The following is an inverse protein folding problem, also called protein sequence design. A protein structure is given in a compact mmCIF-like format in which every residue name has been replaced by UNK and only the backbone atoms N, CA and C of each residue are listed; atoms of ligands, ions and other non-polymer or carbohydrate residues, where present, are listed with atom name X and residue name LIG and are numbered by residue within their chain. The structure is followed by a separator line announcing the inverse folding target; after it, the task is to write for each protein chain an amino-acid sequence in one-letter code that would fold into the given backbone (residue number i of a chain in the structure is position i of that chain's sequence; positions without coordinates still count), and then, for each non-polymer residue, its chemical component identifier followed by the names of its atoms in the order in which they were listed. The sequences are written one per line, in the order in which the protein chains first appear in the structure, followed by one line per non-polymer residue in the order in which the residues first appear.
data_IF_941132708149
#
_entry.id   IF_941132708149
#
_cell.length_a   1.000
_cell.length_b   1.000
_cell.length_c   1.000
_cell.angle_alpha   90.00
_cell.angle_beta   90.00
_cell.angle_gamma   90.00
#
_symmetry.space_group_name_H-M   'P 1'
#
loop_
_entity.id
_entity.type
_entity.pdbx_description
1 polymer ?
#
# COMPACT_ATOMS: atom_id res chain seq x y z
N UNK A 1 4.99 -5.87 -10.69
CA UNK A 1 4.87 -5.80 -9.11
C UNK A 1 4.81 -4.27 -8.02
N UNK A 2 4.02 -4.20 -7.21
CA UNK A 2 4.04 -2.82 -6.75
C UNK A 2 4.81 -3.28 -5.04
N UNK A 3 5.61 -2.55 -4.64
CA UNK A 3 6.33 -2.26 -3.34
C UNK A 3 5.48 -0.98 -2.42
N UNK A 4 4.91 -1.26 -1.31
CA UNK A 4 4.33 0.01 -0.68
C UNK A 4 5.05 -0.20 0.48
N UNK A 5 6.04 1.28 0.88
CA UNK A 5 6.91 1.24 2.45
C UNK A 5 6.11 2.25 2.75
N UNK A 6 5.86 1.97 4.57
CA UNK A 6 4.78 2.76 5.70
C UNK A 6 5.68 2.89 6.19
N UNK A 7 5.77 4.29 6.83
CA UNK A 7 6.57 4.35 7.82
C UNK A 7 5.43 4.90 8.94
N UNK A 8 5.52 4.13 10.80
CA UNK A 8 4.73 4.52 11.58
C UNK A 8 5.09 4.42 13.09
N UNK A 9 5.36 5.99 13.49
CA UNK A 9 5.79 6.21 14.71
C UNK A 9 7.65 5.17 14.94
N UNK A 10 8.02 6.11 13.82
CA UNK A 10 9.82 5.19 13.28
C UNK A 10 10.02 3.87 13.40
N UNK A 11 9.15 3.11 13.66
CA UNK A 11 8.97 1.88 12.70
C UNK A 11 8.80 2.06 11.48
N UNK A 12 9.58 0.74 10.49
CA UNK A 12 9.20 0.82 8.77
C UNK A 12 9.04 -0.39 8.74
N UNK A 13 7.75 -0.77 7.96
CA UNK A 13 6.98 -1.95 6.84
C UNK A 13 6.80 -1.92 5.55
N UNK A 14 7.16 -3.14 4.85
CA UNK A 14 7.36 -3.32 3.28
C UNK A 14 6.13 -4.34 3.20
N UNK A 15 5.37 -3.73 1.85
CA UNK A 15 4.24 -4.65 1.77
C UNK A 15 4.64 -4.72 -0.02
N UNK A 16 4.28 -6.14 -0.33
CA UNK A 16 4.28 -6.34 -1.65
C UNK A 16 3.17 -6.69 -2.24
N UNK A 17 2.80 -6.43 -3.56
CA UNK A 17 1.28 -6.47 -4.05
C UNK A 17 2.04 -6.88 -5.44
N UNK A 18 0.85 -8.43 -6.22
CA UNK A 18 1.37 -8.47 -7.41
C UNK A 18 0.44 -7.81 -8.94
N UNK A 19 0.13 -6.72 -8.44
CA UNK A 19 -0.11 -5.88 -9.43
C UNK A 19 0.80 -4.78 -10.10
N UNK A 20 0.48 -4.39 -11.22
CA UNK A 20 1.03 -3.55 -12.08
C UNK A 20 0.90 -2.13 -10.70
N UNK A 21 1.97 -1.03 -10.97
CA UNK A 21 1.46 0.46 -10.50
C UNK A 21 0.31 1.15 -11.08
N UNK A 22 -0.60 1.11 -12.25
CA UNK A 22 -1.75 1.53 -12.56
C UNK A 22 -2.74 1.32 -12.07
N UNK A 23 -2.97 -0.16 -11.63
CA UNK A 23 -4.23 -1.32 -11.50
C UNK A 23 -3.99 -0.89 -9.79
N UNK A 24 -2.45 -0.80 -9.17
CA UNK A 24 -2.80 -0.61 -7.81
C UNK A 24 -3.17 0.87 -7.41
N UNK A 25 -2.79 1.80 -7.84
CA UNK A 25 -3.37 3.09 -8.16
C UNK A 25 -4.41 3.76 -7.66
N UNK A 26 -5.04 2.82 -8.93
CA UNK A 26 -6.55 2.83 -9.19
C UNK A 26 -7.45 2.15 -8.08
N UNK A 27 -7.08 1.47 -7.78
CA UNK A 27 -7.59 0.57 -6.59
C UNK A 27 -7.51 1.92 -4.96
N UNK A 28 -6.16 2.15 -4.85
CA UNK A 28 -5.78 2.73 -3.93
C UNK A 28 -6.81 4.13 -3.86
N UNK A 29 -6.92 5.28 -5.29
CA UNK A 29 -7.62 6.45 -5.67
C UNK A 29 -8.80 5.87 -5.45
N UNK A 30 -9.61 4.92 -5.60
CA UNK A 30 -10.80 4.35 -5.49
C UNK A 30 -11.13 4.24 -3.87
N UNK A 31 -10.43 3.36 -2.71
CA UNK A 31 -10.68 3.24 -1.66
C UNK A 31 -10.68 4.67 -1.01
N UNK A 32 -9.45 5.52 -1.13
CA UNK A 32 -8.75 6.43 -0.10
C UNK A 32 -10.10 7.31 0.36
N UNK A 33 -10.45 8.07 -0.58
CA UNK A 33 -11.43 9.45 -0.24
C UNK A 33 -13.06 8.76 0.20
N UNK A 34 -13.49 7.60 -0.43
CA UNK A 34 -14.43 7.12 0.35
C UNK A 34 -14.42 6.20 1.91
N UNK A 35 -12.93 5.41 2.21
CA UNK A 35 -13.19 4.66 3.21
C UNK A 35 -12.27 5.21 4.08
N UNK A 36 -11.51 6.22 3.87
CA UNK A 36 -10.08 7.12 4.28
C UNK A 36 -8.92 5.99 5.01
N UNK A 37 -8.81 4.66 4.54
CA UNK A 37 -7.90 3.48 4.55
C UNK A 37 -7.78 3.06 3.50
N UNK A 38 -7.04 2.21 3.07
CA UNK A 38 -6.28 0.93 1.86
C UNK A 38 -6.89 -0.55 2.78
N UNK A 39 -7.18 -1.11 1.93
CA UNK A 39 -7.32 -2.59 2.31
C UNK A 39 -6.54 -3.21 0.86
N UNK A 40 -5.78 -4.27 1.10
CA UNK A 40 -5.23 -5.74 0.17
C UNK A 40 -4.94 -6.86 0.47
N UNK A 41 -4.34 -7.80 0.14
CA UNK A 41 -3.51 -8.78 0.28
C UNK A 41 -2.45 -8.86 -0.50
N UNK A 42 -1.17 -8.95 0.36
CA UNK A 42 -0.25 -9.12 -0.06
C UNK A 42 -0.19 -10.32 -0.57
N UNK A 43 2.00 -10.28 -1.28
CA UNK A 43 2.01 -11.86 -2.41
C UNK A 43 1.97 -12.95 -1.48
N UNK A 44 2.24 -12.92 -0.42
CA UNK A 44 2.12 -13.97 0.66
C UNK A 44 0.94 -14.60 1.19
N UNK A 45 -0.80 -13.58 1.03
CA UNK A 45 -1.82 -13.55 1.30
C UNK A 45 -2.63 -13.50 2.37
N UNK A 46 -1.51 -12.18 2.61
CA UNK A 46 -1.67 -11.35 4.72
C UNK A 46 -2.60 -10.61 4.00
N UNK A 47 -3.61 -10.25 4.56
CA UNK A 47 -4.65 -9.16 4.77
C UNK A 47 -3.74 -7.61 5.46
N UNK A 48 -3.66 -6.78 4.61
CA UNK A 48 -3.01 -5.55 4.60
C UNK A 48 -4.34 -4.23 4.60
N UNK A 49 -3.64 -3.56 5.69
CA UNK A 49 -4.55 -2.23 6.02
C UNK A 49 -3.67 -1.16 6.16
N UNK A 50 -3.89 0.16 5.28
CA UNK A 50 -2.77 1.32 5.29
C UNK A 50 -4.29 2.29 5.95
N UNK A 51 -3.43 3.18 6.73
CA UNK A 51 -4.19 4.42 7.14
C UNK A 51 -3.37 5.41 6.85
N UNK A 52 -3.45 6.17 6.02
CA UNK A 52 -2.63 6.99 5.56
C UNK A 52 -2.52 8.20 6.81
N UNK A 53 -3.38 8.74 7.13
CA UNK A 53 -3.36 9.61 8.21
C UNK A 53 -2.69 9.29 9.78
N UNK A 54 -2.34 7.74 9.70
CA UNK A 54 -1.65 7.35 10.72
C UNK A 54 -0.42 7.15 10.26
N UNK A 55 0.25 7.73 9.63
CA UNK A 55 1.24 7.30 8.63
C UNK A 55 1.91 8.56 8.12
N UNK A 56 3.56 8.27 9.10
CA UNK A 56 3.93 9.81 8.67
C UNK A 56 5.18 9.93 7.29
N UNK A 57 4.82 8.31 6.24
CA UNK A 57 5.11 8.85 5.44
C UNK A 57 4.91 7.49 4.44
N UNK A 58 4.65 7.10 3.25
CA UNK A 58 3.87 6.01 2.32
C UNK A 58 4.78 6.38 0.78
N UNK A 59 5.68 5.45 0.94
CA UNK A 59 6.47 5.28 -0.66
C UNK A 59 5.64 4.09 -1.72
N UNK A 60 5.21 4.79 -2.47
CA UNK A 60 4.65 3.52 -3.81
C UNK A 60 5.63 3.35 -4.67
N UNK A 61 6.22 2.37 -4.91
CA UNK A 61 7.04 2.13 -5.98
C UNK A 61 7.22 0.48 -6.99
N UNK A 62 7.23 1.04 -8.25
CA UNK A 62 7.21 -0.14 -9.23
C UNK A 62 8.64 -1.37 -8.92
N UNK A 63 8.21 -2.58 -8.60
CA UNK A 63 9.31 -3.66 -8.47
C UNK A 63 9.25 -4.00 -9.99
N UNK A 64 10.84 -4.17 -10.71
CA UNK A 64 10.96 -4.62 -12.27
C UNK A 64 10.92 -6.21 -11.51
N UNK A 65 10.10 -7.52 -11.70
CA UNK A 65 10.64 -8.64 -11.75
C UNK A 65 11.11 -9.18 -12.45
#
# INVERSE_FOLDING_TARGET
MVSVHVMFNGASMYYEFENDIEGFMKRWNNHMPAVGFFTGEDKDGKKVIINPSNCGTIEIREING
#
